data_IF_915844076242
#
_entry.id   IF_915844076242
#
_cell.length_a   1.000
_cell.length_b   1.000
_cell.length_c   1.000
_cell.angle_alpha   90.00
_cell.angle_beta   90.00
_cell.angle_gamma   90.00
#
_symmetry.space_group_name_H-M   'P 1'
#
loop_
_entity.id
_entity.type
_entity.pdbx_description
1 polymer ?
#
# COMPACT_ATOMS: atom_id res chain seq x y z
N UNK A 1 20.93 -12.90 6.29
CA UNK A 1 18.93 -12.89 5.74
C UNK A 1 18.65 -12.13 4.65
N UNK A 2 17.61 -13.44 3.99
CA UNK A 2 17.15 -13.03 2.80
C UNK A 2 16.00 -12.39 3.30
N UNK A 3 15.23 -11.20 2.82
CA UNK A 3 13.90 -10.86 2.92
C UNK A 3 13.04 -11.37 2.18
N UNK A 4 11.81 -11.23 2.72
CA UNK A 4 10.61 -12.42 2.39
C UNK A 4 9.79 -11.68 1.02
N UNK A 5 10.09 -10.49 1.29
CA UNK A 5 9.33 -9.25 0.24
C UNK A 5 9.64 -8.25 0.37
N UNK A 6 10.29 -7.45 -0.83
CA UNK A 6 10.82 -6.04 -0.89
C UNK A 6 9.58 -4.86 -1.21
N UNK A 7 9.74 -4.01 -0.39
CA UNK A 7 8.88 -2.68 -1.46
C UNK A 7 9.73 -1.72 -1.46
N UNK A 8 9.33 -1.17 -2.26
CA UNK A 8 10.11 0.27 -3.17
C UNK A 8 8.66 0.86 -3.63
N UNK A 9 8.84 2.46 -2.65
CA UNK A 9 8.52 3.45 -2.93
C UNK A 9 9.04 4.65 -3.45
N UNK A 10 8.11 5.75 -3.40
CA UNK A 10 9.20 7.30 -4.30
C UNK A 10 8.93 6.78 -5.09
N UNK A 11 8.66 5.93 -6.25
CA UNK A 11 9.08 5.34 -7.87
C UNK A 11 7.88 7.22 -8.78
N UNK A 12 8.37 8.30 -8.42
CA UNK A 12 7.63 9.25 -8.84
C UNK A 12 7.55 9.89 -10.56
N UNK A 13 8.71 9.15 -11.41
CA UNK A 13 8.85 8.96 -12.08
C UNK A 13 9.83 7.86 -13.37
N UNK A 14 9.10 7.81 -14.32
CA UNK A 14 9.74 6.80 -15.06
C UNK A 14 11.19 6.08 -15.01
N UNK A 15 12.06 7.33 -14.65
CA UNK A 15 13.67 6.70 -14.60
C UNK A 15 13.56 5.98 -13.14
N UNK A 16 12.92 6.59 -12.12
CA UNK A 16 13.12 6.42 -10.85
C UNK A 16 12.30 4.80 -10.73
N UNK A 17 11.68 4.13 -11.82
CA UNK A 17 10.95 3.06 -11.79
C UNK A 17 12.07 2.44 -12.43
N UNK A 18 13.01 2.97 -13.35
CA UNK A 18 13.89 1.88 -13.91
C UNK A 18 14.92 1.50 -13.13
N UNK A 19 15.33 2.55 -12.08
CA UNK A 19 16.73 2.41 -11.07
C UNK A 19 16.62 0.84 -10.10
N UNK A 20 15.34 0.62 -9.89
CA UNK A 20 15.18 -0.64 -8.81
C UNK A 20 14.89 -2.09 -9.58
N UNK A 21 14.86 -1.54 -10.66
CA UNK A 21 14.98 -3.33 -11.29
C UNK A 21 16.41 -3.25 -11.89
N UNK A 22 17.55 -3.18 -11.60
CA UNK A 22 18.81 -3.24 -11.43
C UNK A 22 19.42 -3.31 -9.87
N UNK A 23 18.74 -2.37 -9.00
CA UNK A 23 19.59 -2.96 -7.63
C UNK A 23 19.10 -4.28 -6.90
N UNK A 24 17.93 -4.65 -7.41
CA UNK A 24 17.18 -5.92 -7.24
C UNK A 24 17.58 -6.91 -7.96
N UNK A 25 18.23 -7.24 -9.21
CA UNK A 25 18.29 -8.13 -9.84
C UNK A 25 18.70 -10.08 -9.34
N UNK A 26 19.95 -9.45 -8.19
CA UNK A 26 20.12 -10.72 -7.46
C UNK A 26 18.78 -10.82 -6.69
N UNK A 27 17.71 -10.36 -6.54
CA UNK A 27 16.62 -11.22 -5.66
C UNK A 27 15.57 -11.51 -6.42
N UNK A 28 15.63 -12.65 -5.81
CA UNK A 28 14.33 -13.53 -6.59
C UNK A 28 12.99 -13.81 -6.40
N UNK A 29 12.83 -13.06 -5.20
CA UNK A 29 11.26 -12.99 -4.12
C UNK A 29 10.44 -11.75 -4.46
N UNK A 30 9.27 -12.29 -4.32
CA UNK A 30 8.43 -10.56 -4.30
C UNK A 30 8.66 -9.41 -4.43
N UNK A 31 8.68 -8.67 -5.25
CA UNK A 31 8.77 -7.04 -5.03
C UNK A 31 7.43 -6.14 -5.66
N UNK A 32 7.38 -5.57 -4.25
CA UNK A 32 5.97 -4.58 -4.41
C UNK A 32 6.61 -3.34 -4.83
N UNK A 33 6.34 -2.84 -6.19
CA UNK A 33 6.94 -1.59 -6.63
C UNK A 33 5.86 -0.55 -6.71
N UNK A 34 5.87 0.85 -5.95
CA UNK A 34 4.33 1.70 -5.54
C UNK A 34 4.88 3.08 -6.23
N UNK A 35 4.57 3.16 -7.73
CA UNK A 35 4.45 4.70 -7.93
C UNK A 35 3.78 5.69 -7.38
N UNK A 36 4.56 6.93 -6.71
CA UNK A 36 3.51 8.09 -6.10
C UNK A 36 2.97 8.61 -7.59
N UNK A 37 2.81 8.04 -8.30
CA UNK A 37 1.34 8.21 -9.54
C UNK A 37 0.25 7.60 -9.47
N UNK A 38 0.15 6.88 -8.51
CA UNK A 38 -1.21 5.81 -8.89
C UNK A 38 -1.98 5.62 -7.65
N UNK A 39 -1.67 6.30 -7.00
CA UNK A 39 -2.49 6.81 -5.27
C UNK A 39 -3.89 7.63 -5.68
N UNK A 40 -4.75 7.86 -6.69
CA UNK A 40 -5.63 9.32 -6.54
C UNK A 40 -6.52 8.14 -6.43
N UNK A 41 -6.79 7.03 -6.76
CA UNK A 41 -8.38 6.21 -6.29
C UNK A 41 -7.72 4.94 -6.91
N UNK A 42 -8.32 4.07 -5.84
CA UNK A 42 -7.84 2.71 -5.28
C UNK A 42 -8.75 1.83 -6.19
N UNK A 43 -7.68 1.92 -7.52
CA UNK A 43 -8.83 1.20 -8.64
C UNK A 43 -8.34 0.13 -9.42
N UNK A 44 -7.18 0.21 -9.13
CA UNK A 44 -5.97 -0.84 -10.21
C UNK A 44 -4.74 -0.90 -9.61
N UNK A 45 -4.13 -2.59 -9.10
CA UNK A 45 -3.02 -3.01 -8.79
C UNK A 45 -2.65 -3.93 -10.11
N UNK A 46 -1.61 -3.30 -10.16
CA UNK A 46 -0.66 -4.01 -11.62
C UNK A 46 0.02 -5.18 -10.87
N UNK A 47 -0.69 -6.37 -10.90
CA UNK A 47 0.54 -7.66 -10.87
C UNK A 47 0.86 -8.14 -11.94
N UNK A 48 2.05 -8.85 -11.69
CA UNK A 48 3.11 -9.33 -13.23
C UNK A 48 2.20 -10.09 -14.00
N UNK A 49 0.49 -10.68 -13.93
CA UNK A 49 -0.11 -11.29 -14.65
C UNK A 49 -1.49 -10.85 -14.51
N UNK A 50 -1.99 -9.34 -14.51
CA UNK A 50 -2.59 -8.54 -15.17
C UNK A 50 -3.57 -7.85 -13.99
N UNK A 51 -4.27 -6.58 -14.35
CA UNK A 51 -4.85 -6.04 -13.43
C UNK A 51 -6.37 -6.57 -12.03
N UNK A 52 -5.65 -6.16 -11.03
CA UNK A 52 -6.72 -6.56 -10.29
C UNK A 52 -7.06 -5.15 -9.40
N UNK A 53 -8.84 -5.84 -9.82
CA UNK A 53 -9.98 -4.58 -9.60
C UNK A 53 -9.92 -4.67 -8.27
N UNK A 54 -10.19 -3.79 -7.21
CA UNK A 54 -10.27 -4.20 -5.85
C UNK A 54 -11.43 -2.89 -4.96
N UNK A 55 -12.46 -3.41 -4.98
CA UNK A 55 -13.79 -2.24 -4.78
C UNK A 55 -13.93 -2.28 -3.33
N UNK A 56 -13.61 -1.04 -2.76
CA UNK A 56 -14.54 -0.62 -1.34
C UNK A 56 -15.07 0.98 -1.45
N UNK A 57 -15.84 0.67 0.12
CA UNK A 57 -16.81 2.57 0.21
C UNK A 57 -15.69 3.11 0.32
N UNK A 58 -16.20 4.48 -0.64
CA UNK A 58 -14.98 5.87 -0.63
C UNK A 58 -15.67 6.17 1.39
N UNK A 59 -14.83 6.90 1.82
CA UNK A 59 -14.66 7.42 3.02
C UNK A 59 -14.63 8.57 2.75
N UNK A 60 -15.73 9.35 3.17
CA UNK A 60 -15.44 11.14 3.41
C UNK A 60 -14.37 11.47 4.70
N UNK A 61 -13.38 11.46 4.50
CA UNK A 61 -12.47 12.28 5.84
C UNK A 61 -11.14 13.22 5.32
N UNK A 62 -11.04 13.99 5.90
CA UNK A 62 -9.70 14.95 5.67
C UNK A 62 -8.84 14.42 5.72
N UNK A 63 -8.15 13.17 6.50
CA UNK A 63 -7.48 12.55 7.01
C UNK A 63 -6.51 11.08 6.07
N UNK A 64 -6.14 11.64 4.71
CA UNK A 64 -6.12 10.92 3.72
C UNK A 64 -4.55 10.91 3.35
N UNK A 65 -4.00 11.49 4.18
CA UNK A 65 -1.91 11.26 4.15
C UNK A 65 -1.51 9.82 4.19
N UNK A 66 -0.87 9.80 3.36
CA UNK A 66 -0.20 8.47 3.07
C UNK A 66 -0.61 6.98 2.78
N UNK A 67 -1.77 7.40 2.54
CA UNK A 67 -3.29 6.18 2.47
C UNK A 67 -1.98 5.16 1.28
N UNK A 68 -1.69 5.83 0.13
CA UNK A 68 -0.79 5.09 -1.15
C UNK A 68 0.17 4.11 -0.30
N UNK A 69 1.29 5.11 0.61
CA UNK A 69 1.90 4.26 1.01
C UNK A 69 1.73 3.02 2.36
N UNK A 70 0.59 3.69 2.62
CA UNK A 70 -0.20 2.78 3.89
C UNK A 70 -0.63 1.17 2.90
N UNK A 71 -1.41 1.02 1.95
CA UNK A 71 -1.83 0.25 1.13
C UNK A 71 -0.74 -0.69 0.90
N UNK A 72 0.89 0.11 0.27
CA UNK A 72 1.08 -0.84 -0.21
C UNK A 72 2.25 -1.44 0.71
N UNK A 73 2.23 -0.61 1.67
CA UNK A 73 3.14 -1.60 3.27
C UNK A 73 2.17 -2.58 3.55
N UNK A 74 0.93 -2.49 3.43
CA UNK A 74 -0.16 -3.74 4.31
C UNK A 74 -0.13 -4.95 3.44
N UNK A 75 0.28 -4.67 1.92
CA UNK A 75 -0.19 -5.73 0.59
C UNK A 75 1.18 -6.54 1.09
N UNK A 76 2.76 -5.89 1.21
CA UNK A 76 4.03 -6.30 1.45
C UNK A 76 3.49 -7.09 2.36
N UNK A 77 3.10 -6.67 3.75
CA UNK A 77 3.23 -7.05 4.98
C UNK A 77 2.55 -8.81 4.93
N UNK A 78 1.33 -8.55 4.20
CA UNK A 78 0.52 -9.96 4.09
C UNK A 78 0.85 -10.71 2.73
N UNK A 79 1.99 -10.04 1.52
CA UNK A 79 2.65 -11.01 1.01
C UNK A 79 3.85 -12.07 1.85
N UNK A 80 4.37 -11.60 2.40
CA UNK A 80 5.44 -11.63 3.57
C UNK A 80 4.64 -12.91 4.62
N UNK A 81 3.49 -12.95 4.87
CA UNK A 81 2.94 -14.17 5.03
C UNK A 81 2.92 -15.34 4.08
N UNK A 82 3.45 -15.70 3.30
CA UNK A 82 3.37 -16.43 2.40
C UNK A 82 2.18 -16.80 1.35
N UNK A 83 1.05 -16.21 1.41
CA UNK A 83 0.11 -16.38 0.51
C UNK A 83 -0.14 -15.20 -1.21
N UNK A 84 -0.53 -16.19 -1.93
CA UNK A 84 -0.99 -15.81 -3.04
C UNK A 84 -1.47 -14.43 -3.53
N UNK A 85 -1.36 -13.45 -4.26
CA UNK A 85 -0.90 -12.06 -4.43
C UNK A 85 -2.95 -12.10 -4.25
N UNK A 86 -3.95 -12.25 -4.74
CA UNK A 86 -5.05 -11.95 -4.54
C UNK A 86 -6.11 -11.89 -3.06
N UNK A 87 -5.64 -12.61 -2.50
CA UNK A 87 -5.70 -12.60 -0.91
C UNK A 87 -4.96 -11.41 -0.28
N UNK A 88 -3.84 -11.46 -0.56
CA UNK A 88 -2.78 -10.01 0.63
C UNK A 88 -3.62 -8.93 -0.20
N UNK A 89 -3.25 -8.56 -1.44
CA UNK A 89 -4.34 -7.04 -1.65
C UNK A 89 -6.00 -7.06 -1.40
N UNK A 90 -6.38 -7.75 -1.21
CA UNK A 90 -8.21 -7.61 -0.82
C UNK A 90 -7.82 -7.08 0.71
N UNK A 91 -6.97 -8.17 1.64
CA UNK A 91 -6.79 -7.96 3.15
C UNK A 91 -6.01 -7.09 3.39
N UNK A 92 -5.25 -6.21 3.00
CA UNK A 92 -4.67 -5.17 2.70
C UNK A 92 -5.38 -3.76 2.45
N UNK A 93 -6.35 -3.90 1.80
CA UNK A 93 -7.69 -3.29 1.36
C UNK A 93 -8.31 -2.77 2.33
N UNK A 94 -8.79 -4.52 2.93
CA UNK A 94 -10.28 -3.92 4.34
C UNK A 94 -9.17 -3.65 5.17
N UNK A 95 -7.95 -3.50 5.93
CA UNK A 95 -7.53 -2.81 6.68
C UNK A 95 -7.32 -1.59 6.45
N UNK A 96 -6.87 -0.94 5.16
CA UNK A 96 -6.89 0.49 4.99
C UNK A 96 -8.30 0.99 5.34
N UNK A 97 -8.74 0.47 4.57
CA UNK A 97 -10.12 0.76 5.32
C UNK A 97 -10.62 1.25 6.54
N UNK A 98 -10.72 0.22 7.27
CA UNK A 98 -10.79 0.40 9.13
C UNK A 98 -9.92 1.63 9.18
N UNK A 99 -8.59 1.52 8.81
CA UNK A 99 -7.54 2.48 9.16
C UNK A 99 -7.99 4.43 8.72
N UNK A 100 -8.66 4.02 7.57
CA UNK A 100 -9.20 5.72 7.30
C UNK A 100 -10.23 5.90 7.91
N UNK A 101 -11.15 4.88 8.35
CA UNK A 101 -12.98 5.02 8.84
C UNK A 101 -12.32 6.07 10.73
N UNK A 102 -11.14 5.22 11.13
CA UNK A 102 -11.08 5.37 12.25
C UNK A 102 -9.75 6.39 12.54
N UNK A 103 -9.76 7.22 11.42
CA UNK A 103 -8.69 8.27 11.36
C UNK A 103 -9.36 9.69 11.71
N UNK A 104 -10.88 10.01 11.61
CA UNK A 104 -10.93 11.45 11.64
C UNK A 104 -11.22 11.74 13.47
N UNK A 105 -10.94 10.51 14.36
CA UNK A 105 -11.04 10.46 15.93
C UNK A 105 -9.37 11.53 16.08
N UNK A 106 -8.61 11.43 15.03
CA UNK A 106 -6.71 12.03 15.11
C UNK A 106 -6.96 13.58 15.04
N UNK A 107 -6.96 14.61 15.59
CA UNK A 107 -6.61 16.02 14.80
C UNK A 107 -5.19 16.05 14.62
N UNK A 108 -4.33 15.43 14.00
CA UNK A 108 -3.23 15.41 14.05
C UNK A 108 -2.18 16.31 13.11
N UNK A 109 -1.63 17.39 13.20
CA UNK A 109 -1.40 17.85 12.10
C UNK A 109 -2.20 19.41 11.66
N UNK A 110 -1.94 20.07 10.95
CA UNK A 110 -2.22 21.26 10.30
C UNK A 110 -3.03 21.27 8.76
N UNK A 111 -3.08 20.00 8.42
CA UNK A 111 -3.80 19.60 7.17
C UNK A 111 -4.25 18.20 6.59
N UNK A 112 -4.35 17.37 5.53
CA UNK A 112 -4.54 16.53 5.29
C UNK A 112 -4.12 15.06 6.76
N UNK A 113 -4.65 14.28 7.63
CA UNK A 113 -4.03 13.83 8.86
C UNK A 113 -3.85 12.47 7.98
N UNK A 114 -2.83 11.97 9.22
CA UNK A 114 -2.63 10.38 8.75
C UNK A 114 -3.77 9.49 8.73
N UNK A 115 -4.03 8.63 7.97
CA UNK A 115 -4.99 7.22 8.82
C UNK A 115 -4.47 6.62 10.40
N UNK A 116 -5.32 5.40 10.66
CA UNK A 116 -5.26 5.14 12.12
C UNK A 116 -4.39 3.69 12.03
N UNK A 117 -3.38 3.62 11.57
CA UNK A 117 -2.78 2.50 11.24
C UNK A 117 -2.72 1.04 12.58
N UNK A 118 -3.72 1.65 13.86
CA UNK A 118 -3.59 0.62 14.94
C UNK A 118 -5.54 0.80 15.29
N UNK A 119 -6.10 0.95 14.68
CA UNK A 119 -7.34 0.66 14.65
C UNK A 119 -8.03 -0.74 15.05
N UNK A 120 -7.36 -1.92 14.87
CA UNK A 120 -7.72 -3.36 15.64
C UNK A 120 -6.88 -3.65 16.55
N UNK A 121 -6.41 -1.92 17.40
CA UNK A 121 -5.90 -2.31 19.07
C UNK A 121 -5.98 -1.49 19.94
N UNK A 122 -6.38 -0.28 19.46
CA UNK A 122 -7.19 0.62 20.37
C UNK A 122 -8.29 1.64 19.76
N UNK A 123 -8.42 2.12 20.43
CA UNK A 123 -9.78 3.65 19.79
C UNK A 123 -8.82 5.00 19.04
#
# INVERSE_FOLDING_TARGET
>A
MTPQVIKIGMLFSPEIVAVPAEADADYSGPVMRDPVLVAKSVDALLAASGTIALEQSRVTTWNTHDTGCSLSSAITAELAKGAPLEGPAGRAQVWLHGAICAADDRAIGGGHGPVHHFHGYWP
#
